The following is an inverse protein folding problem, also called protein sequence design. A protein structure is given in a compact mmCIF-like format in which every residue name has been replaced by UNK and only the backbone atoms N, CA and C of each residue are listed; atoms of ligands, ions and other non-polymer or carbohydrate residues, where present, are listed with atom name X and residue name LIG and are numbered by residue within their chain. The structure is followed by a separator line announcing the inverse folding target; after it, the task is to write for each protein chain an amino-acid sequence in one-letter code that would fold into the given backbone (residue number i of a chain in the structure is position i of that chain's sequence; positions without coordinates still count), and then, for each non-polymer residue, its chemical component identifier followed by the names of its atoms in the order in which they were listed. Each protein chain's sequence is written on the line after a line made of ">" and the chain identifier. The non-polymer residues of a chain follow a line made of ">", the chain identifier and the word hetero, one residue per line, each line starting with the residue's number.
data_IF_171134530382
#
_entry.id   IF_171134530382
#
_cell.length_a   1.000
_cell.length_b   1.000
_cell.length_c   1.000
_cell.angle_alpha   90.00
_cell.angle_beta   90.00
_cell.angle_gamma   90.00
#
_symmetry.space_group_name_H-M   'P 1'
#
loop_
_entity.id
_entity.type
_entity.pdbx_description
1 polymer ?
#
# COMPACT_ATOMS: atom_id res chain seq x y z
N UNK A 1 -13.04 -32.00 -13.28
CA UNK A 1 -12.18 -31.04 -13.86
C UNK A 1 -11.58 -30.30 -12.34
N UNK A 2 -10.28 -30.85 -12.03
CA UNK A 2 -9.76 -30.17 -11.08
C UNK A 2 -9.98 -28.75 -11.27
N UNK A 3 -10.09 -28.16 -9.96
CA UNK A 3 -10.00 -26.89 -9.67
C UNK A 3 -8.09 -26.41 -9.59
N UNK A 4 -7.91 -26.19 -10.82
CA UNK A 4 -6.50 -25.59 -10.98
C UNK A 4 -6.85 -23.70 -10.41
N UNK A 5 -6.53 -24.00 -8.93
CA UNK A 5 -6.29 -22.84 -8.12
C UNK A 5 -5.13 -21.87 -8.75
N UNK A 6 -5.72 -21.11 -9.58
CA UNK A 6 -3.92 -20.39 -10.00
C UNK A 6 -3.24 -19.94 -8.67
N UNK A 7 -2.33 -20.34 -8.80
CA UNK A 7 -1.02 -20.47 -7.24
C UNK A 7 -1.15 -18.78 -7.11
N UNK A 8 -0.65 -18.33 -6.11
CA UNK A 8 -0.26 -16.94 -5.93
C UNK A 8 0.98 -16.71 -5.02
N UNK A 9 1.50 -15.43 -5.00
CA UNK A 9 2.43 -15.40 -4.40
C UNK A 9 2.32 -14.43 -3.52
N UNK A 10 2.22 -13.90 -2.29
CA UNK A 10 2.36 -13.07 -1.33
C UNK A 10 3.63 -12.42 -1.73
N UNK A 11 2.85 -10.39 -2.18
CA UNK A 11 3.98 -9.72 -1.61
C UNK A 11 4.22 -9.44 -0.59
N UNK A 12 3.93 -9.59 0.48
CA UNK A 12 4.50 -9.56 2.18
C UNK A 12 3.93 -7.79 2.15
N UNK A 13 2.81 -7.44 1.56
CA UNK A 13 2.45 -6.22 1.60
C UNK A 13 0.84 -6.63 2.07
N UNK A 14 0.13 -6.63 3.66
CA UNK A 14 -0.93 -7.32 3.37
C UNK A 14 -1.96 -6.74 2.58
N UNK A 15 -1.99 -5.21 2.63
CA UNK A 15 -3.30 -4.74 1.83
C UNK A 15 -3.07 -4.47 0.35
N UNK A 16 -1.65 -5.01 -0.07
CA UNK A 16 -2.26 -5.26 -1.70
C UNK A 16 -2.07 -6.54 -2.01
N UNK A 17 -1.82 -7.65 -1.20
CA UNK A 17 -2.26 -8.81 -1.32
C UNK A 17 -3.58 -9.41 -1.06
N UNK A 18 -4.60 -8.07 -0.25
CA UNK A 18 -5.79 -8.01 -0.45
C UNK A 18 -6.13 -7.62 -1.64
N UNK A 19 -6.10 -6.43 -1.95
CA UNK A 19 -6.16 -6.24 -3.26
C UNK A 19 -6.17 -6.99 -4.58
N UNK A 20 -5.05 -7.74 -4.67
CA UNK A 20 -4.72 -9.01 -5.58
C UNK A 20 -5.56 -10.66 -4.85
N UNK A 21 -6.30 -10.15 -4.21
CA UNK A 21 -6.93 -11.79 -3.88
C UNK A 21 -5.90 -12.70 -3.64
N UNK A 22 -5.01 -12.68 -2.82
CA UNK A 22 -3.95 -13.29 -2.50
C UNK A 22 -2.26 -13.47 -2.55
N UNK A 23 -1.93 -12.26 -3.77
CA UNK A 23 -0.93 -11.81 -4.41
C UNK A 23 -0.69 -12.34 -5.87
N UNK A 24 0.47 -12.13 -5.95
CA UNK A 24 0.76 -12.06 -7.65
C UNK A 24 0.63 -13.68 -7.97
N UNK A 25 0.27 -13.68 -9.53
CA UNK A 25 0.16 -15.14 -10.03
C UNK A 25 1.71 -15.49 -10.21
N UNK A 26 1.69 -17.01 -9.85
CA UNK A 26 2.68 -17.55 -9.77
C UNK A 26 3.40 -18.39 -11.18
N UNK A 27 4.83 -17.78 -11.09
CA UNK A 27 5.94 -17.91 -12.54
C UNK A 27 5.49 -16.90 -13.23
N UNK A 28 4.93 -15.83 -12.97
CA UNK A 28 4.55 -14.51 -14.04
C UNK A 28 5.41 -13.77 -13.76
N UNK A 29 5.12 -12.72 -14.93
CA UNK A 29 6.32 -11.38 -14.92
C UNK A 29 4.88 -10.34 -14.74
N UNK A 30 5.37 -9.85 -13.65
CA UNK A 30 4.67 -8.41 -13.57
C UNK A 30 5.15 -6.88 -13.65
N UNK A 31 4.41 -5.96 -13.60
CA UNK A 31 5.18 -4.88 -14.12
C UNK A 31 4.84 -3.59 -12.93
N UNK A 32 5.85 -3.21 -12.17
CA UNK A 32 5.83 -2.26 -11.47
C UNK A 32 5.82 -0.64 -12.15
N UNK A 33 5.26 -0.29 -12.61
CA UNK A 33 5.48 1.15 -13.29
C UNK A 33 4.89 2.67 -12.11
N UNK A 34 5.68 3.46 -12.63
CA UNK A 34 5.59 5.12 -11.39
C UNK A 34 6.75 5.87 -11.85
N UNK A 35 6.35 7.09 -11.79
CA UNK A 35 7.65 7.88 -11.87
C UNK A 35 8.28 7.97 -10.28
N UNK A 36 9.88 8.23 -10.70
CA UNK A 36 10.81 8.27 -9.55
C UNK A 36 10.54 8.70 -8.26
N UNK A 37 10.79 7.86 -7.08
CA UNK A 37 10.04 8.45 -5.74
C UNK A 37 8.92 7.83 -5.76
N UNK A 38 8.53 7.22 -6.40
CA UNK A 38 6.66 6.69 -6.22
C UNK A 38 7.09 5.48 -5.01
N UNK A 39 8.11 4.51 -4.36
CA UNK A 39 8.11 3.37 -4.01
C UNK A 39 8.19 2.21 -4.62
N UNK A 40 8.61 2.29 -6.14
CA UNK A 40 9.07 0.99 -7.12
C UNK A 40 9.70 -0.10 -6.00
N UNK A 41 10.87 0.58 -5.86
CA UNK A 41 11.96 -0.33 -4.96
C UNK A 41 11.80 -0.68 -3.94
N UNK A 42 11.40 -0.01 -3.00
CA UNK A 42 10.55 -0.48 -1.46
C UNK A 42 9.69 -1.85 -1.79
N UNK A 43 8.49 -1.59 -2.77
CA UNK A 43 7.72 -2.53 -2.82
C UNK A 43 8.60 -3.63 -3.17
N UNK A 44 8.81 -3.83 -4.32
CA UNK A 44 9.94 -4.79 -4.88
C UNK A 44 11.27 -5.83 -3.32
N UNK A 45 11.55 -4.61 -2.80
CA UNK A 45 12.33 -5.08 -1.67
C UNK A 45 11.44 -5.62 -0.73
N UNK A 46 10.12 -5.40 -0.42
CA UNK A 46 9.38 -6.30 0.81
C UNK A 46 8.92 -7.43 0.03
N UNK A 47 8.99 -7.75 -1.21
CA UNK A 47 8.59 -8.41 -1.87
C UNK A 47 9.70 -9.89 -1.70
N UNK A 48 10.67 -9.26 -1.84
CA UNK A 48 12.07 -10.18 -2.14
C UNK A 48 11.97 -10.86 -0.45
N UNK A 49 12.03 -9.80 0.48
CA UNK A 49 12.54 -10.52 1.77
C UNK A 49 11.28 -11.20 2.30
N UNK A 50 10.14 -10.64 1.85
CA UNK A 50 8.91 -11.55 2.34
C UNK A 50 9.19 -13.33 1.48
N UNK A 51 10.22 -13.65 0.32
CA UNK A 51 10.05 -14.64 0.39
C UNK A 51 11.05 -15.27 0.94
N UNK A 52 12.44 -14.19 0.89
CA UNK A 52 13.16 -14.96 1.77
C UNK A 52 13.11 -15.35 3.47
N UNK A 53 12.26 -15.01 3.70
CA UNK A 53 11.26 -15.17 5.60
C UNK A 53 10.75 -16.49 5.31
N UNK A 54 10.18 -16.79 3.74
CA UNK A 54 9.13 -18.35 3.56
C UNK A 54 10.37 -19.24 2.81
N UNK A 55 11.50 -19.21 3.06
CA UNK A 55 12.70 -19.81 2.60
C UNK A 55 12.85 -20.03 1.60
N UNK A 56 12.56 -19.22 0.56
CA UNK A 56 12.52 -19.25 -1.31
C UNK A 56 13.87 -18.48 -1.44
N UNK A 57 14.47 -18.66 -2.56
CA UNK A 57 15.99 -17.61 -2.77
C UNK A 57 15.38 -16.64 -3.96
N UNK A 58 15.86 -15.68 -3.20
CA UNK A 58 15.59 -14.16 -3.99
C UNK A 58 16.68 -13.60 -4.98
N UNK A 59 16.54 -12.65 -5.71
CA UNK A 59 17.63 -12.52 -6.90
C UNK A 59 16.55 -10.93 -6.84
N UNK A 60 18.14 -9.57 -6.50
CA UNK A 60 17.72 -8.48 -6.69
C UNK A 60 18.92 -8.12 -8.00
N UNK A 61 18.26 -7.60 -9.56
CA UNK A 61 19.31 -7.26 -10.06
C UNK A 61 19.15 -5.98 -10.30
N UNK A 62 20.00 -5.21 -10.09
CA UNK A 62 19.92 -3.90 -10.32
C UNK A 62 20.84 -3.29 -11.47
N UNK A 63 20.56 -2.39 -12.74
CA UNK A 63 20.82 -1.66 -13.99
C UNK A 63 21.13 -0.20 -13.26
N UNK A 64 20.62 0.39 -12.77
CA UNK A 64 20.92 1.91 -12.39
C UNK A 64 21.75 1.88 -10.38
N UNK A 65 21.35 1.11 -9.80
CA UNK A 65 21.77 1.54 -8.57
C UNK A 65 23.01 0.84 -7.83
N UNK A 66 23.74 1.18 -7.16
CA UNK A 66 24.77 0.02 -6.70
C UNK A 66 24.29 -1.15 -5.74
N UNK A 67 24.85 -1.59 -5.15
CA UNK A 67 24.59 -2.02 -4.13
C UNK A 67 24.89 -1.30 -2.85
N UNK A 68 25.74 -0.22 -2.58
CA UNK A 68 25.78 0.69 -1.37
C UNK A 68 24.96 0.96 -1.50
N UNK A 69 24.88 1.98 -2.36
CA UNK A 69 22.34 2.67 -2.33
C UNK A 69 21.65 1.50 -1.75
N UNK A 70 21.47 0.39 -2.26
CA UNK A 70 20.94 -0.60 -2.01
C UNK A 70 20.67 -0.58 -0.41
N UNK A 71 21.69 -0.91 -0.09
CA UNK A 71 22.38 -1.10 1.26
C UNK A 71 21.74 0.17 2.34
N UNK A 72 22.19 1.43 2.17
CA UNK A 72 21.30 2.34 2.49
C UNK A 72 19.71 3.02 2.50
N UNK A 73 19.40 1.93 1.37
CA UNK A 73 17.74 2.06 1.08
C UNK A 73 17.42 0.99 2.33
N UNK A 74 18.07 0.36 2.33
CA UNK A 74 17.82 -1.16 3.60
C UNK A 74 17.95 -0.40 4.40
N UNK A 75 19.15 0.05 5.04
CA UNK A 75 19.15 0.30 6.40
C UNK A 75 18.32 1.59 7.13
N UNK A 76 17.68 2.60 5.79
CA UNK A 76 16.55 3.34 6.36
C UNK A 76 15.62 2.93 6.46
N UNK A 77 15.16 1.65 5.94
CA UNK A 77 13.82 1.22 6.47
C UNK A 77 13.80 -0.11 7.31
N UNK A 78 15.36 -0.18 7.88
CA UNK A 78 15.67 -1.51 8.52
C UNK A 78 15.67 -3.04 8.67
N UNK A 79 15.66 -3.12 7.44
CA UNK A 79 16.14 -4.20 6.62
C UNK A 79 17.24 -5.22 6.18
N UNK A 80 17.34 -6.40 6.68
CA UNK A 80 18.46 -6.45 6.80
C UNK A 80 18.50 -7.58 5.29
N UNK A 81 19.90 -7.06 4.49
CA UNK A 81 19.67 -7.80 3.23
C UNK A 81 21.12 -8.88 3.23
N UNK A 82 21.26 -9.34 4.19
CA UNK A 82 22.52 -10.56 4.07
C UNK A 82 22.30 -11.51 3.46
N UNK A 83 20.95 -12.43 3.45
CA UNK A 83 20.44 -13.46 2.91
C UNK A 83 20.31 -13.19 1.12
N UNK A 84 20.03 -11.82 0.90
CA UNK A 84 19.64 -11.03 -0.16
C UNK A 84 20.82 -11.07 -1.48
N UNK A 85 20.26 -12.19 -3.00
CA UNK A 85 21.61 -11.96 -3.63
C UNK A 85 21.48 -10.89 -4.75
N UNK A 86 21.69 -9.88 -4.59
CA UNK A 86 22.00 -8.46 -5.54
C UNK A 86 23.26 -8.78 -6.38
N UNK A 87 22.44 -8.45 -7.62
CA UNK A 87 23.97 -8.65 -8.69
C UNK A 87 23.76 -7.15 -9.43
N UNK A 88 24.81 -6.61 -9.42
CA UNK A 88 24.78 -5.32 -9.95
C UNK A 88 25.12 -5.42 -11.77
N UNK A 89 24.39 -5.27 -12.51
CA UNK A 89 25.25 -4.88 -13.89
C UNK A 89 24.89 -3.25 -14.30
N UNK A 90 25.27 -2.69 -13.53
CA UNK A 90 25.74 -0.99 -13.78
C UNK A 90 27.10 -1.07 -14.42
N UNK A 91 26.84 -0.09 -16.13
CA UNK A 91 27.96 0.31 -16.78
C UNK A 91 29.03 0.80 -16.20
N UNK A 92 29.18 1.26 -15.06
CA UNK A 92 30.31 1.86 -14.84
C UNK A 92 32.00 1.22 -15.37
N UNK A 93 32.20 0.61 -15.48
CA UNK A 93 33.31 0.23 -16.47
C UNK A 93 33.76 0.45 -17.42
N UNK A 94 32.75 0.98 -18.46
CA UNK A 94 32.38 1.02 -19.87
C UNK A 94 32.38 2.30 -20.35
N UNK A 95 32.57 3.52 -19.63
CA UNK A 95 32.74 4.47 -20.47
C UNK A 95 34.29 5.40 -19.99
N UNK A 96 35.28 4.43 -20.00
CA UNK A 96 36.53 4.82 -19.85
C UNK A 96 37.47 4.11 -20.34
N UNK A 97 37.20 2.61 -21.31
CA UNK A 97 38.15 1.99 -21.80
C UNK A 97 37.77 2.25 -24.00
N UNK A 98 38.90 3.13 -24.29
CA UNK A 98 38.85 3.63 -25.50
C UNK A 98 39.04 2.81 -26.53
N UNK A 99 39.18 1.27 -26.16
CA UNK A 99 39.28 0.20 -26.88
C UNK A 99 37.69 0.15 -27.45
N UNK A 100 36.53 0.26 -27.41
CA UNK A 100 35.20 0.07 -27.87
C UNK A 100 34.89 0.54 -28.98
N UNK A 101 35.87 1.48 -29.88
CA UNK A 101 35.32 2.23 -31.25
C UNK A 101 35.66 1.90 -32.06
N UNK A 102 36.23 0.68 -32.42
CA UNK A 102 36.78 -0.14 -33.72
C UNK A 102 36.24 -1.20 -34.08
N UNK A 103 34.77 -1.34 -33.39
CA UNK A 103 33.27 -3.02 -33.86
C UNK A 103 32.95 -2.14 -35.08
N UNK A 104 32.74 -3.17 -36.28
CA UNK A 104 32.04 -2.72 -36.93
C UNK A 104 30.07 -3.06 -36.91
N UNK A 105 29.84 -3.29 -35.49
CA UNK A 105 28.59 -3.69 -35.28
C UNK A 105 28.17 -3.04 -34.59
N UNK A 106 26.96 -2.21 -33.95
CA UNK A 106 26.15 -1.02 -33.40
C UNK A 106 26.65 -1.23 -32.04
N UNK A 107 27.41 -0.62 -31.29
CA UNK A 107 28.02 -0.63 -30.14
C UNK A 107 26.62 -1.11 -29.46
N UNK A 108 25.57 -0.24 -29.11
CA UNK A 108 24.34 -0.69 -28.53
C UNK A 108 23.85 -1.86 -28.53
N UNK A 109 23.61 -2.90 -29.51
CA UNK A 109 23.52 -3.64 -30.22
C UNK A 109 24.46 -5.22 -29.13
N UNK A 110 25.54 -4.84 -29.13
CA UNK A 110 26.36 -5.81 -28.34
C UNK A 110 25.67 -5.51 -26.73
N UNK A 111 26.10 -4.05 -26.74
CA UNK A 111 25.48 -3.81 -24.92
C UNK A 111 24.24 -4.53 -24.56
N UNK A 112 23.15 -4.08 -25.48
CA UNK A 112 21.42 -4.78 -24.95
C UNK A 112 21.92 -6.33 -24.85
N UNK A 113 22.29 -6.97 -25.88
CA UNK A 113 22.78 -8.36 -25.96
C UNK A 113 23.76 -9.05 -24.44
N UNK A 114 25.06 -8.40 -24.17
CA UNK A 114 25.35 -8.81 -23.11
C UNK A 114 25.01 -8.42 -21.85
N UNK A 115 24.20 -7.57 -21.63
CA UNK A 115 23.40 -6.88 -20.16
C UNK A 115 22.32 -7.98 -20.04
N UNK A 116 21.80 -8.58 -21.25
CA UNK A 116 20.17 -9.69 -21.12
C UNK A 116 21.55 -11.27 -21.04
N UNK A 117 22.31 -11.32 -21.44
CA UNK A 117 23.19 -12.53 -21.17
C UNK A 117 23.54 -12.99 -19.74
N UNK A 118 24.01 -11.70 -19.55
CA UNK A 118 24.63 -11.61 -18.00
C UNK A 118 23.23 -11.99 -16.95
N UNK A 119 22.13 -11.19 -17.09
CA UNK A 119 20.92 -11.48 -16.39
C UNK A 119 20.70 -13.26 -16.58
N UNK A 120 20.53 -13.63 -17.56
CA UNK A 120 20.33 -14.96 -17.76
C UNK A 120 21.34 -15.74 -16.97
N UNK A 121 22.20 -15.64 -17.22
CA UNK A 121 23.55 -16.47 -16.52
C UNK A 121 23.55 -16.45 -14.88
N UNK A 122 22.72 -15.39 -14.47
CA UNK A 122 23.03 -15.08 -12.93
C UNK A 122 21.50 -15.91 -12.34
N UNK A 123 20.69 -15.75 -13.86
CA UNK A 123 19.43 -16.45 -13.03
C UNK A 123 19.36 -18.25 -12.90
N UNK A 124 20.41 -18.49 -14.10
CA UNK A 124 20.83 -19.84 -14.25
C UNK A 124 21.18 -19.84 -12.81
N UNK A 125 22.10 -19.29 -12.54
CA UNK A 125 23.50 -19.59 -11.29
C UNK A 125 22.81 -20.02 -9.76
N UNK A 126 21.73 -19.26 -9.52
CA UNK A 126 21.20 -18.64 -8.32
C UNK A 126 19.50 -19.60 -8.43
N UNK A 127 18.98 -20.27 -9.57
CA UNK A 127 17.60 -20.55 -9.83
C UNK A 127 16.85 -19.84 -8.68
N UNK A 128 16.30 -18.64 -8.72
CA UNK A 128 15.49 -17.62 -7.73
C UNK A 128 13.67 -18.26 -8.11
N UNK A 129 13.51 -18.40 -7.29
CA UNK A 129 11.91 -18.12 -7.05
C UNK A 129 11.33 -16.87 -6.89
N UNK A 130 12.09 -15.95 -6.40
CA UNK A 130 11.63 -14.62 -6.84
C UNK A 130 12.53 -13.77 -7.52
N UNK A 131 12.15 -12.81 -8.01
CA UNK A 131 13.87 -11.87 -9.03
C UNK A 131 13.16 -10.87 -9.56
N UNK A 132 14.08 -9.58 -9.04
CA UNK A 132 13.53 -8.43 -9.29
C UNK A 132 14.21 -7.69 -10.25
N UNK A 133 14.02 -6.67 -11.17
CA UNK A 133 14.85 -6.34 -12.30
C UNK A 133 14.50 -4.58 -11.99
N UNK A 134 15.82 -3.90 -11.62
CA UNK A 134 15.33 -2.59 -11.26
C UNK A 134 16.75 -1.91 -12.46
N UNK A 135 16.38 -0.96 -13.31
CA UNK A 135 15.17 -0.76 -13.82
C UNK A 135 15.15 -0.90 -15.36
N UNK A 136 13.88 -0.95 -16.08
CA UNK A 136 13.77 -1.62 -17.21
C UNK A 136 14.20 -0.27 -18.19
N UNK A 137 13.82 1.40 -17.38
CA UNK A 137 14.38 2.34 -18.02
C UNK A 137 16.34 2.30 -18.71
N UNK A 138 16.64 1.50 -17.98
CA UNK A 138 18.30 1.20 -18.61
C UNK A 138 18.39 0.56 -19.69
N UNK A 139 17.37 -0.40 -19.81
CA UNK A 139 17.36 -1.34 -21.00
C UNK A 139 16.72 -0.60 -22.55
N UNK A 140 16.00 0.42 -21.93
CA UNK A 140 15.32 1.23 -22.79
C UNK A 140 15.94 1.93 -23.36
N UNK A 141 17.03 2.91 -22.68
CA UNK A 141 18.12 3.81 -22.93
C UNK A 141 19.61 2.75 -23.71
N UNK A 142 19.66 2.07 -23.55
CA UNK A 142 20.57 1.16 -24.13
C UNK A 142 19.83 0.63 -25.68
N UNK A 143 18.38 0.42 -25.67
CA UNK A 143 18.28 -0.11 -26.43
C UNK A 143 17.90 0.26 -27.93
N UNK A 144 17.99 1.91 -27.59
CA UNK A 144 18.01 3.47 -28.71
C UNK A 144 16.60 3.05 -29.59
N UNK A 145 15.65 1.97 -29.74
CA UNK A 145 14.35 1.97 -30.53
C UNK A 145 13.73 0.85 -29.89
N UNK A 146 12.12 1.56 -30.01
CA UNK A 146 11.17 0.54 -29.00
C UNK A 146 11.23 -0.31 -29.45
N UNK A 147 11.20 -1.16 -30.67
CA UNK A 147 10.74 -2.41 -31.31
C UNK A 147 12.02 -3.39 -30.77
N UNK A 148 13.04 -3.05 -30.53
CA UNK A 148 14.49 -3.51 -30.23
C UNK A 148 14.02 -3.64 -28.82
N UNK A 149 13.53 -2.69 -27.81
CA UNK A 149 13.56 -3.03 -26.70
C UNK A 149 12.44 -3.74 -26.28
N UNK A 150 11.07 -3.78 -27.01
CA UNK A 150 9.98 -5.08 -26.61
C UNK A 150 10.81 -6.33 -27.00
N UNK A 151 11.27 -6.47 -28.33
CA UNK A 151 11.79 -7.92 -28.33
C UNK A 151 12.95 -8.06 -27.31
N UNK A 152 13.49 -7.58 -26.35
CA UNK A 152 14.22 -7.74 -25.54
C UNK A 152 13.25 -8.20 -24.29
N UNK A 153 12.07 -7.00 -24.30
CA UNK A 153 11.67 -7.42 -23.01
C UNK A 153 10.49 -8.73 -23.54
N UNK A 154 10.00 -9.35 -24.76
CA UNK A 154 9.65 -10.52 -24.79
C UNK A 154 10.77 -11.69 -24.58
N UNK A 155 11.99 -11.76 -25.01
CA UNK A 155 12.55 -12.58 -24.68
C UNK A 155 12.87 -12.63 -23.48
N UNK A 156 12.91 -11.89 -22.47
CA UNK A 156 13.01 -12.13 -21.13
C UNK A 156 11.53 -12.92 -20.73
N UNK A 157 10.77 -12.79 -20.89
CA UNK A 157 9.34 -12.71 -20.53
C UNK A 157 9.66 -14.37 -21.17
N UNK A 158 10.05 -14.97 -22.08
CA UNK A 158 9.97 -16.10 -22.66
C UNK A 158 11.19 -17.19 -21.73
N UNK A 159 12.20 -16.65 -21.60
CA UNK A 159 13.08 -17.17 -20.83
C UNK A 159 12.53 -17.66 -19.58
N UNK A 160 11.83 -16.37 -18.59
CA UNK A 160 11.34 -16.44 -17.13
C UNK A 160 10.15 -17.12 -17.28
N UNK A 161 9.45 -17.60 -18.74
CA UNK A 161 8.03 -18.57 -18.44
C UNK A 161 8.48 -19.99 -18.63
N UNK A 162 10.17 -20.34 -18.57
CA UNK A 162 10.30 -21.80 -18.75
C UNK A 162 11.23 -21.81 -17.18
N UNK A 163 10.96 -21.19 -16.16
CA UNK A 163 12.18 -21.12 -15.30
C UNK A 163 10.66 -20.77 -13.90
N UNK A 164 10.65 -21.86 -12.93
CA UNK A 164 10.01 -21.80 -12.18
C UNK A 164 9.91 -20.42 -11.17
N UNK A 165 10.10 -19.28 -11.84
CA UNK A 165 10.06 -18.42 -10.68
C UNK A 165 8.94 -17.02 -11.16
N UNK A 166 8.64 -16.08 -10.32
CA UNK A 166 7.57 -14.90 -9.98
C UNK A 166 8.65 -13.70 -10.05
N UNK A 167 8.38 -12.98 -11.25
CA UNK A 167 9.14 -11.86 -11.53
C UNK A 167 8.60 -10.85 -11.46
N UNK A 168 8.93 -9.51 -11.11
CA UNK A 168 9.21 -7.86 -10.78
C UNK A 168 10.10 -7.20 -11.95
N UNK A 169 9.32 -6.67 -12.80
CA UNK A 169 10.14 -5.85 -13.22
C UNK A 169 9.36 -4.33 -13.29
N UNK A 170 10.47 -3.31 -12.77
CA UNK A 170 10.50 -2.38 -12.01
C UNK A 170 10.44 -1.07 -13.82
N UNK A 171 9.74 -0.18 -13.78
CA UNK A 171 9.78 0.68 -14.90
C UNK A 171 9.53 1.95 -14.43
N UNK A 172 9.92 3.04 -14.87
CA UNK A 172 10.06 4.58 -14.26
C UNK A 172 9.01 5.03 -15.48
N UNK A 173 8.03 5.67 -15.42
CA UNK A 173 7.55 6.50 -16.55
C UNK A 173 7.83 7.52 -16.68
N UNK A 174 8.91 7.40 -17.37
CA UNK A 174 9.94 8.83 -17.70
C UNK A 174 8.73 9.60 -19.13
N UNK A 175 7.75 9.43 -20.05
CA UNK A 175 7.44 10.24 -20.65
C UNK A 175 6.66 9.32 -21.74
N UNK A 176 4.78 9.56 -21.85
CA UNK A 176 4.66 9.43 -22.66
C UNK A 176 4.10 8.36 -23.31
N UNK A 177 2.93 8.06 -24.40
CA UNK A 177 1.95 7.26 -24.98
C UNK A 177 2.69 5.59 -25.09
N UNK A 178 3.69 5.77 -24.90
CA UNK A 178 4.70 4.76 -25.40
C UNK A 178 4.78 3.49 -24.49
N UNK A 179 4.59 3.74 -23.45
CA UNK A 179 4.47 2.89 -22.57
C UNK A 179 3.44 1.72 -22.37
N UNK A 180 2.85 1.88 -23.31
CA UNK A 180 1.22 0.64 -23.11
C UNK A 180 1.87 -0.24 -23.60
N UNK A 181 3.11 -0.36 -25.02
CA UNK A 181 3.60 -1.10 -24.85
C UNK A 181 4.18 -2.38 -23.92
N UNK A 182 5.15 -2.39 -23.34
CA UNK A 182 4.90 -3.01 -21.70
C UNK A 182 3.82 -3.43 -20.90
N UNK A 183 2.83 -2.86 -20.66
CA UNK A 183 2.06 -3.20 -20.03
C UNK A 183 1.39 -4.41 -20.99
N UNK A 184 0.93 -4.52 -22.18
CA UNK A 184 0.93 -5.27 -22.96
C UNK A 184 1.27 -6.86 -23.07
N UNK A 185 3.05 -6.63 -22.53
CA UNK A 185 3.66 -7.98 -22.62
C UNK A 185 3.47 -8.57 -21.25
N UNK A 186 3.18 -7.68 -19.96
CA UNK A 186 3.16 -8.02 -18.66
C UNK A 186 2.11 -8.96 -18.38
N UNK A 187 1.90 -9.97 -17.44
CA UNK A 187 0.47 -10.61 -16.96
C UNK A 187 -0.09 -9.83 -15.92
N UNK A 188 0.76 -8.63 -14.92
CA UNK A 188 -0.11 -7.88 -13.92
C UNK A 188 0.82 -6.51 -14.29
N UNK A 189 0.29 -5.32 -14.11
CA UNK A 189 0.79 -4.14 -14.09
C UNK A 189 0.16 -3.60 -12.63
N UNK A 190 0.89 -3.25 -11.68
CA UNK A 190 0.35 -2.43 -10.68
C UNK A 190 0.91 -0.98 -11.34
N UNK A 191 0.48 -0.10 -11.28
CA UNK A 191 0.79 1.46 -10.94
C UNK A 191 1.29 2.28 -9.68
N UNK A 192 1.69 3.07 -9.41
CA UNK A 192 2.42 3.68 -8.58
C UNK A 192 2.16 5.13 -8.59
N UNK A 193 1.40 6.32 -8.12
CA UNK A 193 1.29 7.83 -8.27
C UNK A 193 1.69 8.06 -7.12
N UNK A 194 2.52 9.52 -7.19
CA UNK A 194 2.39 10.40 -6.52
C UNK A 194 1.75 11.94 -6.67
N UNK A 195 1.43 12.08 -5.78
CA UNK A 195 0.12 13.44 -5.99
C UNK A 195 0.38 14.47 -5.05
N UNK A 196 1.23 15.76 -5.81
CA UNK A 196 1.62 16.65 -4.89
C UNK A 196 0.57 17.41 -4.71
N UNK A 197 -0.18 17.77 -3.47
CA UNK A 197 -1.18 18.21 -3.50
C UNK A 197 -1.15 19.75 -2.81
N UNK A 198 -2.31 21.12 -2.71
CA UNK A 198 -1.45 22.49 -2.34
C UNK A 198 -1.06 22.26 -1.00
N UNK A 199 -1.82 21.47 -0.38
CA UNK A 199 -1.38 21.67 1.06
C UNK A 199 -1.17 20.17 1.64
N UNK A 200 -0.14 20.04 2.99
CA UNK A 200 -0.14 18.93 3.29
C UNK A 200 1.03 17.54 3.02
N UNK A 201 0.73 17.00 3.70
CA UNK A 201 1.77 16.18 2.66
C UNK A 201 1.47 15.43 1.62
N UNK A 202 2.45 15.29 0.53
CA UNK A 202 2.28 14.25 -0.59
C UNK A 202 1.62 12.94 -0.60
N UNK A 203 0.44 12.47 -1.20
CA UNK A 203 -0.29 11.28 -1.57
C UNK A 203 0.23 10.59 -2.48
N UNK A 204 -0.06 9.09 -1.75
CA UNK A 204 0.65 8.60 -2.88
C UNK A 204 -0.51 6.97 -2.86
N UNK A 205 -0.62 6.40 -4.01
CA UNK A 205 -1.55 5.72 -4.35
C UNK A 205 -1.63 4.53 -5.64
N UNK A 206 -1.73 3.75 -5.69
CA UNK A 206 -1.75 2.66 -6.42
C UNK A 206 -3.10 2.72 -6.96
N UNK A 207 -3.05 1.47 -8.35
CA UNK A 207 -4.32 0.87 -8.88
C UNK A 207 -3.45 -0.31 -9.68
N UNK A 208 -4.67 -1.38 -9.42
CA UNK A 208 -3.72 -2.61 -10.67
C UNK A 208 -4.80 -2.13 -11.95
N UNK A 209 -3.54 -1.98 -13.24
CA UNK A 209 -4.45 -1.55 -14.10
C UNK A 209 -4.71 -2.63 -15.40
N UNK A 210 -3.99 -4.06 -14.53
CA UNK A 210 -4.67 -5.30 -15.16
C UNK A 210 -3.90 -6.18 -14.46
N UNK A 211 -4.53 -7.24 -14.46
CA UNK A 211 -3.91 -8.92 -13.66
C UNK A 211 -4.55 -10.10 -14.65
N UNK A 212 -4.05 -10.86 -15.63
CA UNK A 212 -4.26 -11.72 -16.16
C UNK A 212 -4.50 -13.31 -15.38
N UNK A 213 -5.82 -14.18 -15.27
CA UNK A 213 -6.04 -15.11 -14.73
C UNK A 213 -6.49 -14.85 -13.03
N UNK A 214 -6.61 -13.76 -12.07
CA UNK A 214 -6.43 -13.00 -11.32
C UNK A 214 -7.89 -12.41 -11.29
N UNK A 215 -8.84 -12.54 -9.83
CA UNK A 215 -9.64 -11.57 -10.00
C UNK A 215 -8.96 -10.53 -8.90
N UNK A 216 -8.69 -9.20 -9.11
CA UNK A 216 -8.37 -8.44 -8.20
C UNK A 216 -9.33 -6.81 -8.08
N UNK A 217 -9.11 -6.41 -6.73
CA UNK A 217 -9.95 -5.28 -6.10
C UNK A 217 -9.59 -3.61 -6.64
N UNK A 218 -10.36 -3.44 -8.17
CA UNK A 218 -10.26 -2.21 -8.89
C UNK A 218 -10.12 -1.16 -8.33
N UNK A 219 -9.87 -0.18 -9.02
CA UNK A 219 -9.85 1.21 -8.45
C UNK A 219 -8.29 2.03 -7.87
N UNK A 220 -8.51 3.23 -7.21
CA UNK A 220 -7.31 3.55 -6.47
C UNK A 220 -7.44 2.99 -5.22
N UNK A 221 -6.09 2.89 -4.58
CA UNK A 221 -6.00 2.48 -2.81
C UNK A 221 -4.93 3.74 -2.77
N UNK A 222 -5.46 3.85 -1.46
CA UNK A 222 -3.89 4.78 -1.28
C UNK A 222 -2.92 3.78 -0.31
N UNK A 223 -1.89 4.41 -0.24
CA UNK A 223 -0.36 4.20 0.49
C UNK A 223 0.52 5.09 1.14
N UNK A 224 0.90 4.92 2.00
CA UNK A 224 2.38 5.41 2.87
C UNK A 224 3.77 4.62 2.96
N UNK A 225 4.42 5.01 2.52
CA UNK A 225 6.15 4.84 2.56
C UNK A 225 6.51 5.07 4.08
N UNK A 226 6.78 4.10 4.91
CA UNK A 226 7.38 4.17 6.21
C UNK A 226 8.65 2.92 6.65
N UNK A 227 8.72 3.04 8.12
CA UNK A 227 9.99 2.26 8.74
C UNK A 227 9.75 0.91 8.30
N UNK A 228 10.06 0.05 7.81
CA UNK A 228 9.77 -0.97 7.17
C UNK A 228 8.43 -1.45 5.98
N UNK A 229 8.42 -0.54 5.19
CA UNK A 229 8.15 -0.38 3.63
C UNK A 229 7.17 0.64 3.58
N UNK A 230 6.39 -0.53 2.22
CA UNK A 230 4.71 0.50 2.19
C UNK A 230 3.82 -0.30 3.05
N UNK A 231 2.75 0.93 3.32
CA UNK A 231 1.45 0.75 4.50
C UNK A 231 0.25 0.59 3.05
N UNK A 232 -0.51 -0.22 2.72
CA UNK A 232 -1.33 0.09 1.60
C UNK A 232 -2.90 -0.15 1.97
N UNK A 233 -3.45 1.03 1.99
CA UNK A 233 -4.85 0.90 2.34
C UNK A 233 -5.98 0.70 1.30
N UNK A 234 -6.49 -0.59 1.24
CA UNK A 234 -7.73 -0.96 0.29
C UNK A 234 -8.80 -0.40 0.11
N UNK A 235 -9.29 0.46 -1.08
CA UNK A 235 -10.26 0.59 -0.87
C UNK A 235 -11.16 0.09 -0.25
N UNK A 236 -12.26 0.87 0.65
CA UNK A 236 -13.41 0.27 1.14
C UNK A 236 -14.30 -0.51 0.27
N UNK A 237 -14.78 -1.61 0.33
CA UNK A 237 -16.20 -1.73 -0.41
C UNK A 237 -17.34 -1.96 0.72
N UNK A 238 -18.47 -0.94 0.91
CA UNK A 238 -19.20 -1.25 1.59
C UNK A 238 -20.16 -2.54 1.78
N UNK A 239 -20.13 -2.78 0.65
CA UNK A 239 -20.85 -4.49 0.75
C UNK A 239 -20.49 -5.80 1.00
N UNK A 240 -18.89 -5.64 1.53
CA UNK A 240 -18.11 -6.60 2.07
C UNK A 240 -18.03 -6.39 3.42
N UNK A 241 -18.48 -5.56 3.89
CA UNK A 241 -18.63 -5.04 5.19
C UNK A 241 -19.89 -5.35 6.21
N UNK A 242 -21.20 -5.91 5.70
CA UNK A 242 -22.30 -5.62 6.26
C UNK A 242 -22.38 -6.34 7.33
N UNK A 243 -22.51 -6.95 8.31
CA UNK A 243 -22.82 -7.60 9.21
C UNK A 243 -24.50 -6.98 9.80
N UNK A 244 -25.24 -8.30 10.04
CA UNK A 244 -26.24 -8.53 10.66
C UNK A 244 -25.59 -7.80 12.08
N UNK A 245 -27.03 -6.69 12.44
CA UNK A 245 -27.36 -6.18 13.79
C UNK A 245 -28.26 -6.04 14.69
N UNK A 246 -28.47 -6.36 16.03
CA UNK A 246 -29.26 -5.66 16.68
C UNK A 246 -30.19 -4.83 16.58
N UNK A 247 -31.34 -4.65 16.38
CA UNK A 247 -32.04 -3.62 15.99
C UNK A 247 -32.28 -2.80 17.67
N UNK A 248 -31.76 -1.72 18.06
CA UNK A 248 -31.41 -1.27 19.33
C UNK A 248 -31.50 0.60 18.99
N UNK A 249 -31.56 1.08 20.53
CA UNK A 249 -31.58 2.87 20.06
C UNK A 249 -30.25 2.73 21.33
N UNK A 250 -29.66 3.70 20.61
CA UNK A 250 -28.35 4.15 21.60
C UNK A 250 -28.98 5.46 22.29
N UNK A 251 -28.84 5.28 23.79
CA UNK A 251 -29.47 6.50 24.53
C UNK A 251 -28.34 7.15 24.76
N UNK A 252 -28.52 8.38 24.82
CA UNK A 252 -27.97 9.42 25.32
C UNK A 252 -27.66 9.72 26.89
N UNK A 253 -28.48 9.11 27.27
CA UNK A 253 -28.66 8.98 29.23
C UNK A 253 -29.14 9.83 29.56
N UNK A 254 -29.64 10.85 28.77
CA UNK A 254 -30.48 11.90 29.31
C UNK A 254 -31.86 12.07 28.68
N UNK A 255 -33.10 11.42 29.60
CA UNK A 255 -34.52 11.62 29.38
C UNK A 255 -35.24 12.03 28.43
N UNK A 256 -34.84 13.48 28.38
CA UNK A 256 -35.25 14.19 28.11
C UNK A 256 -34.89 14.66 26.33
N UNK A 257 -33.76 14.28 26.15
CA UNK A 257 -33.00 13.98 24.80
C UNK A 257 -33.58 12.87 23.87
N UNK A 258 -33.28 11.48 25.05
CA UNK A 258 -33.60 10.48 24.06
C UNK A 258 -35.19 10.89 24.10
N UNK A 259 -36.66 10.91 24.60
CA UNK A 259 -37.46 11.02 24.54
C UNK A 259 -38.13 12.08 23.26
N UNK A 260 -37.05 12.91 23.18
CA UNK A 260 -37.16 13.46 22.00
C UNK A 260 -37.19 12.80 20.57
N UNK A 261 -36.00 12.19 21.00
CA UNK A 261 -35.46 11.01 19.42
C UNK A 261 -36.52 9.75 19.31
N UNK A 262 -37.46 9.24 20.19
CA UNK A 262 -38.16 8.45 19.80
C UNK A 262 -37.51 7.37 20.97
N UNK A 263 -36.48 7.55 21.52
CA UNK A 263 -35.36 6.29 22.42
C UNK A 263 -34.28 6.38 22.54
N UNK A 264 -33.71 6.94 21.11
CA UNK A 264 -32.60 7.46 21.34
C UNK A 264 -32.22 7.57 19.52
N UNK A 265 -30.56 7.05 19.14
CA UNK A 265 -30.39 7.04 18.32
C UNK A 265 -30.26 5.19 17.44
N UNK A 266 -30.75 4.98 16.63
CA UNK A 266 -30.73 3.18 15.85
C UNK A 266 -29.09 3.14 15.67
N UNK A 267 -29.63 1.69 16.19
CA UNK A 267 -28.02 1.00 15.77
C UNK A 267 -28.15 0.89 13.86
N UNK A 268 -26.57 0.35 13.97
CA UNK A 268 -26.66 0.37 12.60
C UNK A 268 -26.89 1.80 11.66
N UNK A 269 -27.19 2.59 11.94
CA UNK A 269 -27.23 3.63 11.49
C UNK A 269 -26.26 4.66 11.29
N UNK A 270 -25.70 6.01 10.12
CA UNK A 270 -25.05 6.91 10.10
C UNK A 270 -26.14 8.25 11.05
N UNK A 271 -25.95 8.71 11.85
CA UNK A 271 -26.71 10.57 12.63
C UNK A 271 -25.41 11.43 12.71
N UNK A 272 -26.30 12.30 11.24
CA UNK A 272 -25.19 13.32 11.12
C UNK A 272 -25.86 14.55 12.09
N UNK A 273 -24.92 15.56 12.97
CA UNK A 273 -25.20 16.72 13.66
C UNK A 273 -24.76 17.71 12.93
N UNK A 274 -25.82 18.19 12.47
CA UNK A 274 -25.90 20.06 12.01
C UNK A 274 -26.17 21.06 12.13
N UNK A 275 -25.51 22.09 12.76
CA UNK A 275 -25.80 23.16 13.51
C UNK A 275 -24.34 24.31 13.10
N UNK A 276 -24.45 25.64 13.85
CA UNK A 276 -23.22 26.58 13.57
C UNK A 276 -22.23 26.11 14.64
N UNK A 277 -21.22 26.61 14.86
CA UNK A 277 -19.65 26.35 15.72
C UNK A 277 -20.30 26.94 16.87
N UNK A 278 -20.08 26.46 17.76
CA UNK A 278 -20.44 26.46 19.68
C UNK A 278 -22.22 26.04 19.56
N UNK A 279 -22.88 25.45 18.97
CA UNK A 279 -24.42 25.01 19.16
C UNK A 279 -24.10 23.68 19.83
N UNK A 280 -22.96 22.92 20.48
CA UNK A 280 -23.11 22.04 21.69
C UNK A 280 -22.65 20.55 20.69
N UNK A 281 -22.81 20.86 19.39
CA UNK A 281 -22.17 19.47 18.61
C UNK A 281 -21.87 18.31 19.21
N UNK A 282 -20.39 18.79 19.53
CA UNK A 282 -19.32 17.76 20.06
C UNK A 282 -19.84 17.37 21.37
N UNK A 283 -20.24 18.48 22.26
CA UNK A 283 -20.93 18.08 23.28
C UNK A 283 -21.90 16.62 23.34
N UNK A 284 -22.71 17.03 22.24
CA UNK A 284 -23.80 15.70 22.14
C UNK A 284 -23.30 14.85 21.54
N UNK A 285 -22.56 14.61 21.00
CA UNK A 285 -21.94 13.90 20.71
C UNK A 285 -21.00 12.53 21.62
N UNK A 286 -20.51 13.84 22.13
CA UNK A 286 -19.74 13.40 23.61
C UNK A 286 -20.42 12.11 24.90
N UNK A 287 -21.76 13.23 24.70
CA UNK A 287 -22.84 12.41 25.73
C UNK A 287 -23.23 11.48 25.45
N UNK A 288 -23.59 10.84 24.13
CA UNK A 288 -23.76 9.45 23.38
C UNK A 288 -22.49 8.35 23.55
N UNK A 289 -21.37 9.18 23.80
CA UNK A 289 -19.72 7.97 23.90
C UNK A 289 -20.00 7.63 25.11
N UNK A 290 -20.07 8.94 26.10
CA UNK A 290 -19.64 8.34 27.07
C UNK A 290 -21.00 7.37 28.26
N UNK A 291 -22.39 7.60 27.60
CA UNK A 291 -23.46 6.99 27.95
C UNK A 291 -22.77 5.43 27.58
N UNK A 292 -22.75 5.33 26.07
CA UNK A 292 -22.43 3.87 25.64
C UNK A 292 -20.60 3.16 26.30
N UNK A 293 -20.06 3.99 26.45
CA UNK A 293 -18.85 3.20 27.65
C UNK A 293 -19.31 3.26 29.75
N UNK A 294 -20.32 3.89 29.54
CA UNK A 294 -21.20 3.49 30.97
C UNK A 294 -21.88 2.30 31.30
N UNK A 295 -22.51 2.17 29.81
CA UNK A 295 -23.16 0.68 29.65
C UNK A 295 -22.05 -0.45 29.07
N UNK A 296 -20.19 -0.39 29.13
CA UNK A 296 -19.64 -1.56 28.66
C UNK A 296 -19.23 -1.54 26.95
N UNK A 297 -19.83 -0.67 26.58
CA UNK A 297 -19.49 -0.75 25.11
C UNK A 297 -18.41 0.09 24.22
N UNK A 298 -17.18 -0.20 23.74
CA UNK A 298 -16.31 0.52 23.35
C UNK A 298 -16.89 1.36 22.15
N UNK A 299 -16.27 2.77 22.27
CA UNK A 299 -16.28 4.05 21.41
C UNK A 299 -14.73 4.64 20.67
N UNK A 300 -14.67 4.59 19.63
CA UNK A 300 -13.85 5.48 18.97
C UNK A 300 -14.15 6.71 18.67
N UNK A 301 -13.18 8.07 18.98
CA UNK A 301 -14.13 9.47 18.93
C UNK A 301 -12.68 9.60 17.97
N UNK A 302 -12.92 10.42 16.60
CA UNK A 302 -11.98 10.61 16.21
C UNK A 302 -12.47 11.81 16.22
N UNK A 303 -11.03 13.30 16.08
CA UNK A 303 -11.39 14.57 16.66
C UNK A 303 -10.03 14.90 15.32
N UNK A 304 -10.74 16.03 14.33
CA UNK A 304 -10.38 16.65 13.52
C UNK A 304 -9.70 17.94 13.95
N UNK A 305 -10.58 19.21 14.16
CA UNK A 305 -10.44 20.80 14.77
C UNK A 305 -10.27 21.06 15.90
N UNK A 306 -10.08 19.88 16.71
CA UNK A 306 -9.49 20.56 18.32
C UNK A 306 -8.80 19.53 18.45
N UNK A 307 -7.75 19.62 19.33
CA UNK A 307 -6.18 19.07 19.63
C UNK A 307 -7.13 18.63 20.93
N UNK A 308 -6.36 17.06 21.82
CA UNK A 308 -6.97 15.78 22.46
C UNK A 308 -6.77 16.80 23.94
N UNK A 309 -5.66 17.69 24.06
CA UNK A 309 -5.98 18.47 25.31
C UNK A 309 -7.20 19.23 25.74
N UNK A 310 -7.60 19.94 24.72
CA UNK A 310 -8.94 21.02 24.74
C UNK A 310 -9.81 19.84 25.27
N UNK A 311 -10.51 18.61 24.43
CA UNK A 311 -11.32 18.24 24.56
C UNK A 311 -11.49 17.16 25.40
N UNK A 312 -10.26 17.26 25.86
CA UNK A 312 -10.29 16.15 27.52
C UNK A 312 -10.64 17.52 28.47
N UNK A 313 -10.27 18.67 28.78
CA UNK A 313 -10.41 19.69 29.27
C UNK A 313 -11.86 20.16 29.57
N UNK A 314 -12.42 20.05 28.10
CA UNK A 314 -13.90 20.73 27.51
C UNK A 314 -14.72 19.76 28.53
N UNK A 315 -14.30 18.10 28.18
CA UNK A 315 -15.44 17.07 28.61
C UNK A 315 -15.29 17.46 30.25
N UNK A 316 -13.66 17.73 30.81
CA UNK A 316 -13.75 17.54 32.52
C UNK A 316 -14.80 18.21 32.73
N UNK A 317 -14.53 19.87 32.36
CA UNK A 317 -15.74 20.89 32.84
C UNK A 317 -16.90 20.93 32.95
N UNK A 318 -17.32 19.98 31.94
CA UNK A 318 -18.79 19.77 31.90
C UNK A 318 -19.04 18.47 32.44
N UNK A 319 -18.19 17.92 33.39
CA UNK A 319 -18.49 16.84 34.17
C UNK A 319 -19.10 15.47 33.20
N UNK A 320 -18.53 15.39 32.36
CA UNK A 320 -18.64 14.15 31.23
C UNK A 320 -17.42 12.92 31.61
N UNK A 321 -17.62 12.04 31.53
CA UNK A 321 -16.79 10.79 32.56
C UNK A 321 -16.23 10.62 31.27
N UNK A 322 -15.63 10.66 30.39
CA UNK A 322 -14.48 10.79 29.30
C UNK A 322 -13.23 10.22 29.81
N UNK A 323 -12.75 10.40 30.52
CA UNK A 323 -11.44 10.42 31.24
C UNK A 323 -11.55 9.01 31.80
N UNK A 324 -12.70 8.63 32.34
CA UNK A 324 -12.63 7.13 33.12
C UNK A 324 -12.71 6.05 31.95
N UNK A 325 -13.66 6.59 31.21
CA UNK A 325 -14.23 5.37 29.78
C UNK A 325 -12.72 5.27 28.85
N UNK A 326 -11.64 6.52 29.11
CA UNK A 326 -10.49 6.40 28.54
C UNK A 326 -9.34 5.05 29.54
N UNK A 327 -9.34 5.41 30.75
CA UNK A 327 -8.82 4.59 31.73
C UNK A 327 -9.17 3.04 31.89
N UNK A 328 -10.37 3.23 31.48
CA UNK A 328 -11.02 1.83 31.41
C UNK A 328 -11.20 1.44 29.91
N UNK A 329 -10.15 1.69 29.06
CA UNK A 329 -10.12 1.22 27.74
C UNK A 329 -11.45 1.26 27.07
N UNK A 330 -12.40 2.01 27.35
CA UNK A 330 -13.54 1.93 26.37
C UNK A 330 -14.10 2.87 25.46
N UNK A 331 -13.13 4.31 26.14
CA UNK A 331 -13.21 4.79 24.64
C UNK A 331 -11.74 5.50 24.34
N UNK A 332 -11.64 5.56 23.04
CA UNK A 332 -10.47 5.38 22.17
C UNK A 332 -10.57 6.98 21.61
N UNK A 333 -9.70 7.79 22.02
CA UNK A 333 -9.62 9.46 21.19
C UNK A 333 -8.60 9.26 20.68
N UNK A 334 -8.22 9.31 19.40
CA UNK A 334 -7.73 9.71 18.19
C UNK A 334 -7.64 11.39 18.03
N UNK A 335 -6.80 12.43 17.58
CA UNK A 335 -6.56 13.22 16.86
C UNK A 335 -6.35 12.77 15.57
N UNK A 336 -6.62 13.16 14.56
CA UNK A 336 -6.53 13.61 13.04
C UNK A 336 -6.46 14.57 12.51
N UNK A 337 -4.99 14.41 12.04
CA UNK A 337 -4.34 15.78 10.87
C UNK A 337 -4.91 15.41 9.97
N UNK A 338 -6.13 15.69 8.76
CA UNK A 338 -5.82 15.54 7.28
C UNK A 338 -5.10 16.20 6.62
N UNK A 339 -4.28 16.94 7.02
CA UNK A 339 -3.16 17.44 6.58
C UNK A 339 -2.16 15.95 5.65
N UNK A 340 -1.73 15.18 7.15
CA UNK A 340 -0.81 14.06 6.92
C UNK A 340 -1.33 12.46 6.33
N UNK A 341 -2.70 12.34 6.91
CA UNK A 341 -3.28 11.32 7.18
C UNK A 341 -4.47 11.39 5.33
N UNK A 342 -3.62 10.05 4.99
CA UNK A 342 -4.71 9.79 3.36
C UNK A 342 -6.31 9.52 3.94
N UNK A 343 -7.34 9.51 2.82
CA UNK A 343 -8.55 9.21 3.51
C UNK A 343 -8.50 7.69 3.30
N UNK A 344 -7.57 7.10 2.54
CA UNK A 344 -7.91 5.52 2.42
C UNK A 344 -6.80 4.77 3.65
N UNK A 345 -6.05 5.74 4.15
CA UNK A 345 -5.47 5.65 5.70
C UNK A 345 -6.79 6.14 7.02
N UNK A 346 -7.40 7.02 7.03
CA UNK A 346 -8.50 7.06 8.00
C UNK A 346 -9.42 6.17 7.46
N UNK A 347 -9.95 5.78 6.58
CA UNK A 347 -11.02 4.75 6.30
C UNK A 347 -10.27 3.33 7.02
N UNK A 348 -9.85 2.87 6.72
CA UNK A 348 -9.20 1.51 7.37
C UNK A 348 -8.74 1.98 8.84
N UNK A 349 -8.15 3.62 9.32
CA UNK A 349 -8.25 3.10 10.68
C UNK A 349 -9.73 3.23 11.66
N UNK A 350 -10.23 3.73 11.02
CA UNK A 350 -12.25 3.86 11.53
C UNK A 350 -12.53 1.88 11.26
N UNK A 351 -12.17 1.33 10.04
CA UNK A 351 -12.64 0.13 9.99
C UNK A 351 -12.28 -0.90 10.78
N UNK A 352 -10.69 -0.94 11.39
CA UNK A 352 -10.55 -1.86 12.22
C UNK A 352 -10.74 -1.20 13.54
N UNK A 353 -10.85 0.26 13.95
CA UNK A 353 -11.91 0.40 15.10
C UNK A 353 -13.05 -0.61 15.38
N UNK A 354 -13.91 -0.29 14.46
CA UNK A 354 -15.10 -1.34 14.44
C UNK A 354 -15.46 -2.52 14.50
N UNK A 355 -14.17 -3.33 13.61
CA UNK A 355 -14.23 -4.61 13.31
C UNK A 355 -13.22 -5.27 14.15
N UNK A 356 -12.30 -4.89 14.01
CA UNK A 356 -10.57 -5.51 15.08
C UNK A 356 -11.38 -5.36 16.68
N UNK A 357 -11.51 -7.17 17.32
CA UNK A 357 -11.02 -7.02 18.89
C UNK A 357 -10.10 -6.31 19.50
N UNK A 358 -10.21 -5.25 19.91
CA UNK A 358 -9.32 -4.50 20.79
C UNK A 358 -9.55 -5.26 21.96
N UNK A 359 -8.84 -4.76 23.21
CA UNK A 359 -8.92 -5.60 24.80
C UNK A 359 -10.37 -5.43 25.26
N UNK A 360 -11.11 -4.77 24.75
CA UNK A 360 -12.66 -4.68 25.49
C UNK A 360 -13.64 -4.79 23.75
N UNK A 361 -13.09 -5.70 22.95
CA UNK A 361 -14.03 -5.84 21.81
C UNK A 361 -13.76 -4.89 21.00
N UNK A 362 -14.95 -4.98 19.46
CA UNK A 362 -14.93 -3.78 18.41
C UNK A 362 -15.62 -2.66 19.09
N UNK A 363 -15.53 -2.01 18.69
CA UNK A 363 -16.11 -0.03 18.74
C UNK A 363 -17.92 -0.52 18.46
N UNK A 364 -18.37 -0.07 19.30
CA UNK A 364 -19.92 -0.07 18.84
C UNK A 364 -20.47 1.24 18.43
N UNK A 365 -19.59 2.12 18.43
CA UNK A 365 -19.87 3.49 18.21
C UNK A 365 -18.73 4.23 17.62
N UNK A 366 -18.80 5.06 16.78
CA UNK A 366 -17.78 5.38 16.35
C UNK A 366 -18.28 6.95 15.99
N UNK A 367 -17.08 8.01 16.16
CA UNK A 367 -17.76 9.15 16.70
C UNK A 367 -16.45 10.03 15.41
N UNK A 368 -17.17 11.20 14.62
CA UNK A 368 -15.88 11.70 13.57
C UNK A 368 -16.50 12.94 14.17
N UNK A 369 -15.99 14.08 14.37
CA UNK A 369 -15.45 15.36 15.13
C UNK A 369 -14.79 16.13 14.10
N UNK A 370 -14.55 16.67 13.31
CA UNK A 370 -15.68 17.17 12.21
C UNK A 370 -15.59 16.49 10.87
N UNK A 371 -16.56 16.86 10.19
CA UNK A 371 -16.48 16.24 8.76
C UNK A 371 -16.44 17.45 7.98
N UNK A 372 -15.59 18.73 7.99
CA UNK A 372 -15.66 20.00 7.12
C UNK A 372 -14.12 19.24 6.06
#
# INVERSE_FOLDING_TARGET
>A
MTDVSDAVVETGIPGLDDILRGGLPQNCLSLISGTPGTGKTTLAMQFLLHGLALGERCLYVTLSESNAEIQKIARSHGWDLRELRIKELVSAERGLSVSAQLTVFNPSELELGETTEAMIAVVNEVRPQRVVLDSLSELRLVAQNMLRYRRQVLALKHFFGGHDCTVLLLDDQTGGKEDDHLQSIAHGVVVLEQLANLYGAERRRLRVAKMRGVAYRGGFHDFVIRRGGLDVFPRLIAAEHAQPFAETDVTSGHPKLDALLGGGLPTGTSTLMLGPAGTGKSTLATLFAVNMAAQGKRVAIFVFDENITTFRSRSRKLGMGVEEGISRGLISLQQIDPAEMSSGEFATTVRRAAELDGPNGPARMIVIDSLN
#
